data_IF_537352217575
#
_entry.id   IF_537352217575
#
_cell.length_a   1.000
_cell.length_b   1.000
_cell.length_c   1.000
_cell.angle_alpha   90.00
_cell.angle_beta   90.00
_cell.angle_gamma   90.00
#
_symmetry.space_group_name_H-M   'P 1'
#
loop_
_entity.id
_entity.type
_entity.pdbx_description
1 polymer ?
#
# COMPACT_ATOMS: atom_id res chain seq x y z
N UNK A 1 -14.89 -24.38 8.63
CA UNK A 1 -14.70 -23.27 8.60
C UNK A 1 -13.45 -22.97 8.05
N UNK A 2 -13.36 -22.14 7.52
CA UNK A 2 -12.42 -21.41 6.90
C UNK A 2 -11.62 -20.62 7.88
N UNK A 3 -10.33 -20.67 7.90
CA UNK A 3 -9.66 -19.79 8.56
C UNK A 3 -9.74 -18.49 8.70
N UNK A 4 -10.05 -17.57 9.57
CA UNK A 4 -10.28 -16.33 9.26
C UNK A 4 -8.94 -15.71 9.12
N UNK A 5 -7.45 -15.86 9.84
CA UNK A 5 -6.66 -15.88 9.04
C UNK A 5 -5.43 -16.32 7.98
N UNK A 6 -6.82 -17.48 7.27
CA UNK A 6 -5.87 -17.87 5.85
C UNK A 6 -5.92 -16.81 4.89
N UNK A 7 -4.38 -16.88 4.47
CA UNK A 7 -4.01 -16.42 3.57
C UNK A 7 -3.53 -16.65 2.09
N UNK A 8 -3.24 -15.93 0.75
CA UNK A 8 -2.55 -16.53 -0.08
C UNK A 8 -1.15 -16.56 0.23
N UNK A 9 -0.56 -17.74 -1.13
CA UNK A 9 1.34 -18.17 -0.37
C UNK A 9 1.79 -16.48 -0.30
N UNK A 10 1.44 -15.55 -1.61
CA UNK A 10 1.94 -14.55 -1.10
C UNK A 10 1.89 -12.95 -0.69
N UNK A 11 0.55 -13.71 0.87
CA UNK A 11 0.54 -12.66 1.71
C UNK A 11 1.43 -12.74 2.57
N UNK A 12 1.53 -12.11 3.57
CA UNK A 12 2.12 -11.46 4.53
C UNK A 12 1.29 -12.42 6.17
N UNK A 13 1.64 -13.10 6.44
CA UNK A 13 0.84 -13.74 7.58
C UNK A 13 0.76 -12.44 8.90
N UNK A 14 -0.26 -12.45 9.32
CA UNK A 14 -0.68 -11.79 10.86
C UNK A 14 0.16 -12.49 11.87
N UNK A 15 1.33 -11.87 12.78
CA UNK A 15 1.81 -12.23 13.94
C UNK A 15 0.55 -12.93 15.07
N UNK A 16 0.88 -13.73 15.95
CA UNK A 16 -0.29 -13.41 17.07
C UNK A 16 -0.97 -12.36 17.64
N UNK A 17 0.29 -11.99 18.15
CA UNK A 17 0.17 -10.59 19.20
C UNK A 17 -0.57 -9.36 18.04
N UNK A 18 -0.52 -9.66 16.45
CA UNK A 18 -1.38 -8.57 15.56
C UNK A 18 -2.48 -9.18 15.47
N UNK A 19 -2.69 -10.39 15.81
CA UNK A 19 -4.21 -11.27 15.45
C UNK A 19 -4.96 -10.25 16.60
N UNK A 20 -3.81 -10.78 17.81
CA UNK A 20 -4.90 -9.59 18.95
C UNK A 20 -5.27 -8.54 18.16
N UNK A 21 -4.67 -7.61 17.78
CA UNK A 21 -5.23 -6.35 17.34
C UNK A 21 -6.44 -6.38 16.68
N UNK A 22 -6.88 -7.22 16.44
CA UNK A 22 -8.31 -6.98 15.80
C UNK A 22 -9.88 -6.47 16.71
N UNK A 23 -10.33 -5.29 16.40
CA UNK A 23 -11.04 -4.53 17.49
C UNK A 23 -12.24 -4.89 17.13
N UNK A 24 -12.57 -5.88 16.06
CA UNK A 24 -14.31 -6.02 15.90
C UNK A 24 -14.16 -7.55 15.81
N UNK A 25 -15.27 -7.35 17.48
CA UNK A 25 -15.44 -8.76 17.71
C UNK A 25 -16.45 -9.57 16.94
N UNK A 26 -17.69 -9.19 16.17
CA UNK A 26 -18.44 -9.75 14.99
C UNK A 26 -17.48 -10.59 13.67
N UNK A 27 -16.45 -9.98 13.48
CA UNK A 27 -15.44 -10.90 12.59
C UNK A 27 -15.49 -12.22 12.90
N UNK A 28 -15.91 -13.01 12.24
CA UNK A 28 -15.82 -14.49 12.62
C UNK A 28 -15.02 -15.36 11.29
N UNK A 29 -15.26 -14.71 10.18
CA UNK A 29 -15.37 -15.05 8.84
C UNK A 29 -14.20 -14.57 7.73
N UNK A 30 -13.72 -15.11 7.34
CA UNK A 30 -12.55 -13.94 6.21
C UNK A 30 -13.00 -12.91 5.64
N UNK A 31 -14.66 -13.18 5.26
CA UNK A 31 -15.17 -12.37 4.32
C UNK A 31 -15.78 -11.10 5.22
N UNK A 32 -16.45 -11.41 6.54
CA UNK A 32 -16.33 -10.33 7.26
C UNK A 32 -15.22 -8.95 7.27
N UNK A 33 -13.92 -9.78 7.70
CA UNK A 33 -12.94 -9.26 7.95
C UNK A 33 -12.56 -8.33 6.36
N UNK A 34 -12.89 -8.99 5.67
CA UNK A 34 -12.49 -8.19 4.14
C UNK A 34 -13.66 -6.99 3.43
N UNK A 35 -14.91 -7.43 3.94
CA UNK A 35 -15.63 -6.57 3.91
C UNK A 35 -15.24 -5.21 5.06
N UNK A 36 -15.21 -5.22 6.41
CA UNK A 36 -14.43 -4.46 7.02
C UNK A 36 -13.18 -3.58 6.99
N UNK A 37 -12.52 -4.13 6.12
CA UNK A 37 -11.66 -3.23 5.91
C UNK A 37 -11.56 -2.51 4.54
N UNK A 38 -12.58 -3.31 3.63
CA UNK A 38 -12.64 -2.26 2.44
C UNK A 38 -13.32 -1.14 3.00
N UNK A 39 -14.41 -1.32 3.74
CA UNK A 39 -15.57 -0.01 4.16
C UNK A 39 -14.58 0.83 4.59
N UNK A 40 -13.37 0.09 5.51
CA UNK A 40 -12.58 0.98 6.44
C UNK A 40 -11.32 1.97 5.11
N UNK A 41 -11.06 1.32 4.31
CA UNK A 41 -10.12 1.65 3.47
C UNK A 41 -10.71 2.86 2.16
N UNK A 42 -12.51 2.53 2.09
CA UNK A 42 -13.03 3.74 1.42
C UNK A 42 -13.49 4.78 2.18
N UNK A 43 -13.57 4.53 3.37
CA UNK A 43 -13.39 5.85 4.07
C UNK A 43 -12.45 7.00 4.24
N UNK A 44 -11.19 6.15 4.46
CA UNK A 44 -9.80 6.35 4.09
C UNK A 44 -9.28 7.13 3.21
N UNK A 45 -9.93 6.29 1.81
CA UNK A 45 -9.64 7.02 0.66
C UNK A 45 -10.67 8.49 0.50
N UNK A 46 -11.88 8.68 1.06
CA UNK A 46 -12.43 9.78 1.11
C UNK A 46 -12.30 11.03 1.69
N UNK A 47 -11.76 10.40 2.88
CA UNK A 47 -11.19 11.52 3.85
C UNK A 47 -9.85 12.19 2.92
N UNK A 48 -8.63 11.18 2.70
CA UNK A 48 -7.44 11.63 1.52
C UNK A 48 -7.53 12.80 0.65
N UNK A 49 -8.98 12.47 0.16
CA UNK A 49 -9.29 13.07 -1.42
C UNK A 49 -9.97 14.49 -1.44
N UNK A 50 -10.98 14.53 0.02
CA UNK A 50 -11.13 15.64 0.52
C UNK A 50 -10.11 16.50 1.23
N UNK A 51 -9.24 16.48 1.33
CA UNK A 51 -8.56 16.69 1.70
C UNK A 51 -7.63 18.18 1.29
N UNK A 52 -7.63 19.45 1.84
CA UNK A 52 -7.25 20.72 1.11
C UNK A 52 -5.89 20.57 1.02
N UNK A 53 -4.79 20.00 -0.06
CA UNK A 53 -3.24 20.21 0.01
C UNK A 53 -2.48 19.74 1.05
N UNK A 54 -2.73 18.29 1.42
CA UNK A 54 -2.27 17.58 2.28
C UNK A 54 -0.79 17.35 1.46
N UNK A 55 0.09 17.61 2.76
CA UNK A 55 1.47 17.44 2.32
C UNK A 55 1.57 15.60 2.42
N UNK A 56 1.17 15.32 1.59
CA UNK A 56 1.69 13.73 1.09
C UNK A 56 2.93 13.32 1.12
N UNK A 57 4.17 14.00 0.73
CA UNK A 57 5.13 13.49 1.09
C UNK A 57 6.18 13.17 2.31
N UNK A 58 5.56 13.05 3.45
CA UNK A 58 6.00 13.26 4.74
C UNK A 58 5.11 11.92 5.28
N UNK A 59 6.45 11.23 6.27
CA UNK A 59 6.29 9.97 7.03
C UNK A 59 5.04 10.06 7.65
N UNK A 60 4.61 11.04 8.41
CA UNK A 60 3.13 11.51 9.08
C UNK A 60 2.37 11.46 8.38
N UNK A 61 2.49 11.77 6.76
CA UNK A 61 0.68 11.70 6.28
C UNK A 61 0.70 9.75 5.70
N UNK A 62 2.20 8.99 5.18
CA UNK A 62 1.99 8.03 5.38
C UNK A 62 1.46 6.93 6.69
N UNK A 63 2.07 7.41 7.93
CA UNK A 63 1.14 6.67 8.92
C UNK A 63 -0.39 7.20 9.14
N UNK A 64 -0.50 8.62 8.88
CA UNK A 64 -1.88 9.01 9.25
C UNK A 64 -2.51 8.24 8.22
N UNK A 65 -2.10 8.14 6.70
CA UNK A 65 -3.13 7.49 5.63
C UNK A 65 -3.54 6.22 6.13
N UNK A 66 -2.79 4.91 6.51
CA UNK A 66 -2.83 3.78 7.05
C UNK A 66 -3.67 3.97 7.96
N UNK A 67 -3.68 4.89 9.17
CA UNK A 67 -4.36 4.73 10.39
C UNK A 67 -6.00 5.36 9.69
N UNK A 68 -6.18 5.99 9.30
CA UNK A 68 -7.23 5.94 8.25
C UNK A 68 -8.41 4.74 7.93
N UNK A 69 -7.31 4.30 6.94
CA UNK A 69 -7.71 2.73 6.01
C UNK A 69 -7.60 1.74 6.84
N UNK A 70 -7.34 1.99 7.95
CA UNK A 70 -7.17 0.36 8.64
C UNK A 70 -7.85 0.74 10.45
N UNK A 71 -7.62 2.08 10.82
CA UNK A 71 -7.82 2.28 12.34
C UNK A 71 -9.11 1.69 13.20
N UNK A 72 -10.16 1.59 12.19
CA UNK A 72 -11.42 1.23 12.43
C UNK A 72 -11.60 -0.81 13.06
N UNK A 73 -10.60 -1.53 11.98
CA UNK A 73 -10.63 -2.52 11.95
C UNK A 73 -9.11 -3.07 12.81
N UNK A 74 -8.19 -2.46 12.76
CA UNK A 74 -6.82 -3.21 13.63
C UNK A 74 -6.32 -1.65 14.48
N UNK A 75 -6.05 -2.23 15.56
CA UNK A 75 -5.10 -1.52 16.53
C UNK A 75 -4.02 -0.96 16.76
N UNK A 76 -3.12 -1.61 16.07
CA UNK A 76 -1.78 -1.24 15.31
C UNK A 76 -1.80 -0.18 13.92
N UNK A 77 -3.16 -0.06 13.52
CA UNK A 77 -3.02 1.07 12.25
C UNK A 77 -2.25 2.26 12.10
N UNK A 78 -1.16 2.44 11.25
CA UNK A 78 -0.48 4.00 11.64
C UNK A 78 0.79 3.78 12.33
N UNK A 79 1.28 2.13 12.42
CA UNK A 79 2.57 2.54 13.24
C UNK A 79 2.87 1.04 12.55
N UNK A 80 4.56 1.08 12.72
CA UNK A 80 5.18 0.64 11.90
C UNK A 80 5.11 -1.10 12.59
N UNK A 81 5.32 -1.91 11.67
CA UNK A 81 5.18 -3.54 12.35
C UNK A 81 6.95 -3.48 13.38
N UNK A 82 7.05 -4.59 13.83
CA UNK A 82 8.04 -4.70 14.65
C UNK A 82 8.95 -6.14 14.57
N UNK A 83 7.91 -6.53 13.44
CA UNK A 83 8.31 -8.07 13.71
C UNK A 83 8.50 -8.22 12.16
N UNK A 84 9.86 -9.26 12.21
CA UNK A 84 10.12 -9.52 10.64
C UNK A 84 9.25 -10.48 9.50
N UNK A 85 9.33 -9.94 8.54
CA UNK A 85 8.36 -10.90 7.86
C UNK A 85 9.48 -11.83 6.49
N UNK A 86 9.07 -12.62 5.70
CA UNK A 86 9.00 -12.97 4.13
C UNK A 86 9.41 -11.99 3.23
N UNK A 87 8.70 -11.13 3.44
CA UNK A 87 8.69 -10.01 2.21
C UNK A 87 9.42 -8.66 2.97
N UNK A 88 9.70 -7.55 2.36
CA UNK A 88 10.16 -6.06 3.21
C UNK A 88 11.61 -6.06 4.05
N UNK A 89 12.07 -5.10 4.68
CA UNK A 89 13.46 -4.15 4.92
C UNK A 89 12.46 -5.37 6.73
N UNK A 90 14.22 -5.45 7.22
CA UNK A 90 14.09 -5.64 8.93
C UNK A 90 13.68 -4.65 9.23
N UNK A 91 13.01 -4.64 10.04
CA UNK A 91 11.81 -4.08 11.21
C UNK A 91 12.45 -2.32 11.87
N UNK A 92 13.70 -2.47 11.78
CA UNK A 92 14.49 -1.30 12.71
C UNK A 92 14.83 -0.62 11.51
N UNK A 93 14.90 -0.99 10.16
CA UNK A 93 15.42 0.38 8.97
C UNK A 93 14.20 0.94 8.42
N UNK A 94 12.46 0.13 8.98
CA UNK A 94 11.07 0.83 8.37
C UNK A 94 11.33 2.39 8.51
N UNK A 95 11.88 3.16 9.89
CA UNK A 95 11.78 4.74 9.64
C UNK A 95 12.48 5.16 9.06
N UNK A 96 13.49 4.72 8.70
CA UNK A 96 14.88 5.22 8.17
C UNK A 96 14.92 5.41 6.91
N UNK A 97 14.04 4.13 5.94
CA UNK A 97 14.20 3.79 4.44
C UNK A 97 13.06 4.72 4.00
N UNK A 98 11.30 4.72 4.93
CA UNK A 98 10.19 5.40 4.88
C UNK A 98 10.79 6.91 4.50
N UNK A 99 11.28 7.38 5.68
CA UNK A 99 12.24 8.82 5.80
C UNK A 99 12.19 8.87 4.05
N UNK A 100 13.87 8.21 4.07
CA UNK A 100 14.43 8.76 2.77
C UNK A 100 13.37 8.13 1.21
N UNK A 101 12.47 7.83 1.51
CA UNK A 101 11.52 7.61 0.32
C UNK A 101 10.76 8.68 -0.15
N UNK A 102 10.55 9.37 1.17
CA UNK A 102 9.68 10.43 0.86
C UNK A 102 10.34 11.70 0.27
N UNK A 103 11.83 11.93 1.52
CA UNK A 103 12.73 12.73 0.64
C UNK A 103 13.04 12.94 -0.86
N UNK A 104 13.55 11.23 -1.21
CA UNK A 104 13.56 10.85 -2.83
C UNK A 104 12.42 11.84 -3.32
N UNK A 105 11.02 11.30 -3.37
CA UNK A 105 9.80 11.69 -3.85
C UNK A 105 9.97 13.01 -4.33
N UNK A 106 10.12 13.70 -2.49
CA UNK A 106 10.09 15.06 -2.89
C UNK A 106 10.74 15.97 -3.79
N UNK A 107 12.32 15.31 -3.29
CA UNK A 107 13.11 15.88 -4.88
C UNK A 107 12.89 15.53 -6.23
N UNK A 108 12.16 14.29 -6.71
CA UNK A 108 11.96 13.76 -7.70
C UNK A 108 10.47 14.98 -8.51
N UNK A 109 9.59 15.57 -7.52
CA UNK A 109 8.82 16.44 -7.80
C UNK A 109 9.37 17.65 -8.15
N UNK A 110 10.00 18.56 -7.53
CA UNK A 110 10.93 19.63 -7.41
C UNK A 110 11.85 19.47 -8.79
N UNK A 111 11.72 18.24 -8.76
CA UNK A 111 13.21 18.69 -10.02
C UNK A 111 12.46 17.80 -11.50
N UNK A 112 11.31 17.36 -11.12
CA UNK A 112 10.40 16.50 -12.43
C UNK A 112 11.44 15.62 -13.15
N UNK A 113 12.25 15.02 -12.03
CA UNK A 113 13.31 13.87 -12.39
C UNK A 113 12.19 13.02 -13.19
N UNK A 114 11.24 12.21 -12.51
CA UNK A 114 10.41 11.55 -13.73
C UNK A 114 8.92 12.11 -14.17
N UNK A 115 8.62 11.57 -15.24
CA UNK A 115 7.46 11.87 -15.47
C UNK A 115 6.40 11.42 -14.54
N UNK A 116 5.12 12.12 -14.12
CA UNK A 116 4.26 11.85 -12.74
C UNK A 116 4.04 10.39 -12.64
N UNK A 117 3.20 9.65 -14.03
CA UNK A 117 3.04 8.25 -13.61
C UNK A 117 4.31 7.43 -13.07
N UNK A 118 5.89 7.79 -13.65
CA UNK A 118 6.72 6.56 -13.40
C UNK A 118 6.53 7.42 -11.98
N UNK A 119 7.15 8.34 -11.66
CA UNK A 119 7.42 9.08 -10.20
C UNK A 119 6.33 7.99 -9.21
N UNK A 120 4.88 8.02 -9.57
CA UNK A 120 3.86 7.79 -8.81
C UNK A 120 3.83 6.14 -8.62
N UNK A 121 4.65 5.44 -9.62
CA UNK A 121 4.92 3.67 -9.56
C UNK A 121 5.95 3.47 -8.69
N UNK A 122 7.08 4.36 -8.36
CA UNK A 122 8.62 4.43 -7.94
C UNK A 122 8.07 4.84 -6.19
N UNK A 123 7.33 5.53 -6.27
CA UNK A 123 6.82 5.85 -4.53
C UNK A 123 6.16 4.29 -3.81
N UNK A 124 5.16 3.73 -5.00
CA UNK A 124 4.06 2.48 -4.58
C UNK A 124 5.20 1.89 -4.54
N UNK A 125 5.99 0.94 -5.32
CA UNK A 125 6.73 0.03 -5.30
C UNK A 125 8.32 0.10 -4.32
N UNK A 126 8.19 1.36 -3.92
CA UNK A 126 9.43 1.69 -3.09
C UNK A 126 8.54 1.35 -1.66
N UNK A 127 7.28 1.89 -1.24
CA UNK A 127 6.58 1.54 -0.41
C UNK A 127 6.66 -0.28 0.06
N UNK A 128 5.95 -0.63 -1.00
CA UNK A 128 5.66 -2.24 -1.09
C UNK A 128 7.52 -2.72 -0.38
N UNK A 129 8.02 -2.62 -1.08
CA UNK A 129 9.45 -3.17 -0.92
C UNK A 129 9.84 -2.63 0.78
N UNK A 130 9.75 -1.74 1.42
CA UNK A 130 9.87 -1.00 2.45
C UNK A 130 9.16 -2.16 3.54
N UNK A 131 7.86 -2.25 2.86
CA UNK A 131 6.72 -3.12 3.88
C UNK A 131 6.33 -2.83 5.46
N UNK A 132 5.98 -1.53 5.02
CA UNK A 132 6.01 -0.84 7.29
C UNK A 132 5.13 -1.32 8.05
N UNK A 133 4.23 -1.67 7.55
CA UNK A 133 3.13 -2.26 7.98
C UNK A 133 2.41 -3.53 8.96
N UNK A 134 1.95 -4.25 9.36
CA UNK A 134 1.17 -5.63 9.58
C UNK A 134 0.96 -5.70 7.92
N UNK A 135 0.00 -5.71 7.73
CA UNK A 135 -0.57 -6.14 6.74
C UNK A 135 -1.44 -4.39 6.17
N UNK A 136 -1.80 -4.69 4.68
CA UNK A 136 -2.43 -3.46 4.01
C UNK A 136 -1.62 -2.98 3.41
N UNK A 137 -0.33 -3.25 3.14
CA UNK A 137 0.98 -2.19 2.47
C UNK A 137 0.76 -2.11 0.58
N UNK A 138 -0.07 -3.31 0.16
CA UNK A 138 0.17 -2.86 -1.33
C UNK A 138 -1.13 -1.83 -1.58
N UNK A 139 -2.66 -2.13 -0.42
CA UNK A 139 -3.68 -1.10 -0.63
C UNK A 139 -3.10 0.34 -0.66
N UNK A 140 -2.32 0.38 0.86
CA UNK A 140 -1.68 1.55 1.12
C UNK A 140 -0.91 2.50 0.16
N UNK A 141 -0.12 1.50 -0.57
CA UNK A 141 1.18 2.08 -1.81
C UNK A 141 -0.28 2.35 -2.71
N UNK A 142 -0.47 1.67 -3.37
CA UNK A 142 -1.84 2.38 -4.31
C UNK A 142 -2.02 3.43 -4.14
N UNK A 143 -3.51 3.65 -3.29
CA UNK A 143 -3.64 5.10 -2.67
C UNK A 143 -2.94 5.93 -2.23
N UNK A 144 -1.78 5.99 -2.16
CA UNK A 144 -0.52 6.70 -1.99
C UNK A 144 0.07 7.30 -3.37
N UNK A 145 0.39 6.86 -3.98
CA UNK A 145 0.58 6.38 -5.37
C UNK A 145 -0.41 7.70 -6.41
N UNK A 146 -1.85 7.22 -6.34
CA UNK A 146 -2.81 7.92 -6.84
C UNK A 146 -3.15 9.14 -6.31
N UNK A 147 -2.52 9.68 -5.03
CA UNK A 147 -2.73 10.80 -4.41
C UNK A 147 -1.80 11.75 -4.88
N UNK A 148 -0.55 11.00 -5.15
CA UNK A 148 0.55 11.88 -5.63
C UNK A 148 0.07 12.04 -6.77
N UNK A 149 -0.59 11.43 -7.46
CA UNK A 149 -0.52 11.58 -9.25
C UNK A 149 -1.82 12.35 -9.62
N UNK A 150 -2.78 12.48 -8.91
CA UNK A 150 -3.85 13.71 -8.90
C UNK A 150 -3.50 14.95 -8.50
N UNK A 151 -2.43 14.96 -7.25
CA UNK A 151 -1.81 15.99 -6.81
C UNK A 151 -0.84 16.88 -8.09
N UNK A 152 -0.20 15.89 -8.77
CA UNK A 152 0.87 16.06 -9.65
C UNK A 152 -0.55 16.65 -11.18
N UNK A 153 -1.97 16.36 -11.33
CA UNK A 153 -3.02 16.41 -12.42
C UNK A 153 -2.73 15.81 -13.55
N UNK A 154 -2.11 14.53 -12.95
CA UNK A 154 -1.86 13.40 -13.77
C UNK A 154 -3.18 12.63 -13.85
N UNK A 155 -3.39 11.85 -15.05
CA UNK A 155 -4.59 10.53 -14.83
C UNK A 155 -4.23 9.36 -14.40
N UNK A 156 -5.46 9.13 -13.72
CA UNK A 156 -5.86 8.03 -12.86
C UNK A 156 -4.60 6.56 -13.08
N UNK A 157 -4.82 5.81 -11.89
CA UNK A 157 -4.18 4.62 -12.79
C UNK A 157 -5.18 3.63 -12.55
N UNK A 158 -5.03 2.40 -13.34
CA UNK A 158 -6.52 1.39 -12.96
C UNK A 158 -6.05 0.27 -12.44
N UNK A 159 -4.93 0.20 -11.91
CA UNK A 159 -4.53 -1.13 -11.62
C UNK A 159 -4.62 -2.38 -12.54
N UNK A 160 -4.81 -2.64 -13.33
CA UNK A 160 -4.84 -4.04 -14.26
C UNK A 160 -6.17 -4.12 -13.84
N UNK A 161 -7.41 -3.44 -13.89
CA UNK A 161 -9.01 -3.08 -14.00
C UNK A 161 -9.39 -2.97 -15.38
N UNK A 162 -8.38 -2.91 -16.33
CA UNK A 162 -8.90 -2.91 -17.70
C UNK A 162 -8.68 -4.42 -18.72
N UNK A 163 -7.70 -4.66 -18.12
CA UNK A 163 -7.39 -6.12 -19.03
C UNK A 163 -7.32 -7.34 -18.66
N UNK A 164 -7.68 -8.07 -17.48
CA UNK A 164 -8.04 -9.36 -16.93
C UNK A 164 -9.22 -9.49 -15.74
N UNK A 165 -10.11 -10.66 -16.01
CA UNK A 165 -11.18 -10.98 -16.06
C UNK A 165 -11.08 -11.98 -14.59
N UNK A 166 -9.84 -12.21 -14.27
CA UNK A 166 -9.49 -13.38 -13.03
C UNK A 166 -8.25 -12.23 -12.25
N UNK A 167 -9.07 -12.45 -10.97
CA UNK A 167 -8.51 -11.91 -10.15
C UNK A 167 -6.99 -12.52 -9.56
N UNK A 168 -6.56 -13.70 -10.48
CA UNK A 168 -5.28 -14.19 -9.43
C UNK A 168 -4.50 -14.42 -10.88
N UNK A 169 -4.92 -14.34 -12.38
CA UNK A 169 -4.11 -13.93 -13.43
C UNK A 169 -3.58 -12.15 -12.90
N UNK A 170 -4.52 -11.48 -12.51
CA UNK A 170 -4.04 -10.13 -12.52
C UNK A 170 -2.86 -9.94 -10.86
N UNK A 171 -3.06 -10.75 -9.84
CA UNK A 171 -2.48 -10.73 -8.83
C UNK A 171 -0.87 -11.42 -9.21
N UNK A 172 -1.00 -12.65 -10.21
CA UNK A 172 0.13 -12.93 -10.60
C UNK A 172 0.88 -11.88 -11.31
N UNK A 173 0.34 -11.17 -12.11
CA UNK A 173 0.92 -10.53 -13.26
C UNK A 173 1.49 -9.13 -12.32
N UNK A 174 0.10 -8.56 -11.33
CA UNK A 174 1.57 -7.28 -10.39
C UNK A 174 2.20 -7.92 -9.67
N UNK A 175 3.01 -9.16 -9.56
CA UNK A 175 3.76 -9.83 -8.44
C UNK A 175 5.17 -9.77 -9.11
N UNK A 176 4.68 -10.75 -10.13
CA UNK A 176 5.64 -10.04 -11.19
C UNK A 176 6.47 -8.80 -11.63
N UNK A 177 5.55 -8.02 -12.28
CA UNK A 177 6.08 -6.62 -12.41
C UNK A 177 6.16 -6.15 -11.25
N UNK A 178 6.10 -6.46 -9.82
CA UNK A 178 7.13 -6.02 -8.51
C UNK A 178 8.52 -6.49 -8.64
N UNK A 179 8.67 -8.24 -9.17
CA UNK A 179 9.90 -8.46 -9.28
C UNK A 179 10.77 -7.90 -10.12
N UNK A 180 10.39 -7.32 -11.34
CA UNK A 180 10.87 -6.74 -12.22
C UNK A 180 11.28 -4.92 -11.90
N UNK A 181 10.74 -4.25 -10.91
CA UNK A 181 10.85 -3.10 -10.28
C UNK A 181 11.93 -3.22 -9.59
N UNK A 182 12.37 -4.24 -8.40
CA UNK A 182 13.14 -4.73 -7.60
C UNK A 182 14.31 -4.83 -8.41
N UNK A 183 14.71 -5.06 -9.73
CA UNK A 183 15.86 -4.81 -10.39
C UNK A 183 16.44 -3.67 -10.97
N UNK A 184 15.47 -2.66 -10.74
CA UNK A 184 15.19 -1.48 -11.43
C UNK A 184 14.67 -1.18 -12.60
N UNK A 185 13.85 -2.53 -13.41
CA UNK A 185 13.13 -2.48 -14.67
C UNK A 185 11.54 -2.13 -14.25
N UNK A 186 11.44 -1.32 -13.95
CA UNK A 186 10.11 -0.50 -13.96
C UNK A 186 9.18 -0.50 -15.09
N UNK A 187 9.06 -0.85 -16.23
CA UNK A 187 8.70 -0.49 -17.43
C UNK A 187 7.57 -1.57 -17.35
N UNK A 188 7.03 -2.94 -16.52
CA UNK A 188 6.67 -3.32 -16.38
C UNK A 188 5.24 -3.22 -15.46
N UNK A 189 5.58 -2.80 -14.32
CA UNK A 189 4.88 -2.25 -13.55
C UNK A 189 4.09 -0.46 -13.81
N UNK A 190 4.98 -0.03 -14.40
CA UNK A 190 4.00 1.11 -15.23
C UNK A 190 2.86 0.24 -16.05
N UNK A 191 3.39 -0.31 -16.79
CA UNK A 191 2.41 -0.81 -17.95
C UNK A 191 1.15 -1.53 -17.61
N UNK A 192 1.48 -2.33 -15.94
CA UNK A 192 0.58 -3.09 -15.02
C UNK A 192 -0.72 -1.77 -14.76
N UNK A 193 -0.06 -0.69 -14.32
CA UNK A 193 -0.59 0.05 -13.63
C UNK A 193 -1.76 0.86 -14.38
N UNK A 194 -1.15 1.23 -15.71
CA UNK A 194 -1.82 1.83 -16.38
C UNK A 194 -3.32 0.90 -17.27
N UNK A 195 -3.20 -0.40 -17.30
CA UNK A 195 -3.97 -1.41 -18.32
C UNK A 195 -5.34 -1.75 -17.30
#
# INVERSE_FOLDING_TARGET
MTDLFQEPEDATPLEPEEREGLRLTWITTRADLNLAEQDNIDKGAAWAFRAREPDLLTVEFVLQLHKRMFGDVWSWAGQYRRTERNIGIAPHMIGVQTTQLMDDAAYWVAHKTYEPTELAVRVHHRLVYIHPFPNGNGRHARMLADLVLRRLGAPALSWGGGSLDDINDLRRAYVEALRRADRQDYGPLIAFARS
#
